data_IF_113208314393
#
_entry.id   IF_113208314393
#
_cell.length_a   1.000
_cell.length_b   1.000
_cell.length_c   1.000
_cell.angle_alpha   90.00
_cell.angle_beta   90.00
_cell.angle_gamma   90.00
#
_symmetry.space_group_name_H-M   'P 1'
#
loop_
_entity.id
_entity.type
_entity.pdbx_description
1 polymer ?
#
# COMPACT_ATOMS: atom_id res chain seq x y z
N UNK A 1 16.14 -2.19 -11.62
CA UNK A 1 15.53 -1.55 -12.43
C UNK A 1 15.04 -1.22 -13.85
N UNK A 2 15.08 -2.76 -14.45
CA UNK A 2 15.04 -3.13 -15.72
C UNK A 2 13.49 -3.00 -16.17
N UNK A 3 12.41 -2.93 -15.93
CA UNK A 3 10.96 -2.64 -16.15
C UNK A 3 10.97 -1.49 -17.28
N UNK A 4 10.18 -2.27 -18.17
CA UNK A 4 9.82 -1.62 -19.52
C UNK A 4 8.78 -0.40 -19.08
N UNK A 5 9.18 0.83 -19.53
CA UNK A 5 7.93 2.02 -19.36
C UNK A 5 6.75 1.72 -20.28
N UNK A 6 5.27 0.87 -19.72
CA UNK A 6 4.55 0.88 -20.62
C UNK A 6 3.32 1.75 -20.85
N UNK A 7 3.27 2.69 -20.35
CA UNK A 7 2.42 4.03 -20.43
C UNK A 7 3.19 5.22 -20.31
N UNK A 8 2.54 6.33 -21.20
CA UNK A 8 3.10 7.92 -20.88
C UNK A 8 3.06 8.45 -19.32
N UNK A 9 4.30 8.65 -18.81
CA UNK A 9 3.88 9.20 -17.44
C UNK A 9 2.88 10.30 -17.23
N UNK A 10 2.09 9.78 -16.37
CA UNK A 10 0.97 11.10 -15.67
C UNK A 10 -0.18 10.69 -16.60
N UNK A 11 -0.02 9.76 -17.76
CA UNK A 11 -1.66 9.70 -18.21
C UNK A 11 -2.45 8.34 -18.19
N UNK A 12 -1.50 7.47 -17.12
CA UNK A 12 -2.66 6.12 -16.80
C UNK A 12 -1.69 5.87 -14.99
N UNK A 13 -3.19 5.86 -14.38
CA UNK A 13 -2.72 5.05 -13.23
C UNK A 13 -2.96 3.88 -12.85
N UNK A 14 -1.63 3.09 -11.74
CA UNK A 14 -1.51 2.11 -11.46
C UNK A 14 -0.43 2.18 -10.18
N UNK A 15 -1.68 1.12 -9.24
CA UNK A 15 -0.56 0.97 -8.02
C UNK A 15 0.19 0.14 -7.98
N UNK A 16 1.50 0.79 -7.14
CA UNK A 16 3.10 0.22 -8.18
C UNK A 16 3.77 -0.04 -6.97
N UNK A 17 4.46 -1.09 -6.36
CA UNK A 17 5.37 -0.86 -5.54
C UNK A 17 6.36 -0.61 -5.64
N UNK A 18 7.25 -0.50 -6.99
CA UNK A 18 8.72 -0.06 -8.08
C UNK A 18 8.57 1.35 -7.85
N UNK A 19 7.04 2.27 -7.77
CA UNK A 19 7.50 3.98 -8.04
C UNK A 19 8.26 4.22 -6.82
N UNK A 20 7.52 3.89 -5.47
CA UNK A 20 7.97 4.07 -3.97
C UNK A 20 9.56 3.43 -3.66
N UNK A 21 9.49 2.78 -4.36
CA UNK A 21 11.39 2.29 -4.16
C UNK A 21 12.34 3.04 -5.39
N UNK A 22 12.03 3.08 -6.50
CA UNK A 22 12.57 3.79 -7.55
C UNK A 22 12.31 5.55 -6.51
N UNK A 23 11.54 6.11 -6.06
CA UNK A 23 11.37 7.46 -5.98
C UNK A 23 12.68 7.53 -4.69
N UNK A 24 12.42 6.73 -3.47
CA UNK A 24 13.56 6.40 -2.16
C UNK A 24 14.84 6.27 -2.63
N UNK A 25 15.44 5.66 -3.73
CA UNK A 25 16.54 5.40 -4.73
C UNK A 25 16.59 6.69 -5.48
N UNK A 26 15.85 7.51 -5.83
CA UNK A 26 16.40 8.46 -6.40
C UNK A 26 16.53 9.62 -5.12
N UNK A 27 16.23 9.72 -4.18
CA UNK A 27 16.17 11.05 -3.01
C UNK A 27 17.15 10.74 -2.55
N UNK A 28 17.79 9.56 -2.02
CA UNK A 28 18.54 8.78 -1.13
C UNK A 28 19.87 9.68 -2.14
N UNK A 29 20.09 8.86 -4.02
CA UNK A 29 21.36 9.62 -4.52
C UNK A 29 21.06 11.49 -4.55
N UNK A 30 19.69 11.98 -4.72
CA UNK A 30 20.25 13.44 -4.66
C UNK A 30 20.57 14.01 -3.62
N UNK A 31 20.24 13.19 -2.50
CA UNK A 31 20.54 14.02 -1.13
C UNK A 31 22.30 13.74 -1.02
N UNK A 32 22.85 12.62 -1.16
CA UNK A 32 24.27 12.08 -1.39
C UNK A 32 24.25 11.52 0.40
N UNK A 33 23.24 11.01 1.12
CA UNK A 33 22.42 10.66 2.37
C UNK A 33 22.20 9.42 2.26
N UNK A 34 22.25 8.11 3.17
CA UNK A 34 21.34 7.36 3.24
C UNK A 34 20.36 7.77 3.75
N UNK A 35 18.89 6.99 2.94
CA UNK A 35 17.61 7.71 3.49
C UNK A 35 17.18 7.70 4.79
N UNK A 36 17.56 6.71 5.56
CA UNK A 36 17.22 5.91 6.88
C UNK A 36 17.64 7.38 7.43
N UNK A 37 18.97 7.51 7.39
CA UNK A 37 19.58 8.93 8.59
C UNK A 37 19.27 10.32 7.98
N UNK A 38 18.85 10.34 6.91
CA UNK A 38 18.37 11.37 6.61
C UNK A 38 17.00 11.66 6.76
N UNK A 39 15.92 10.70 7.10
CA UNK A 39 14.27 10.40 7.35
C UNK A 39 14.79 11.03 9.01
N UNK A 40 15.75 10.06 9.66
CA UNK A 40 16.07 10.43 11.31
C UNK A 40 16.27 11.75 11.49
N UNK A 41 17.03 12.75 10.52
CA UNK A 41 17.59 14.11 11.22
C UNK A 41 16.20 15.19 10.51
N UNK A 42 15.89 14.35 9.97
CA UNK A 42 14.93 15.79 9.25
C UNK A 42 13.26 15.37 9.38
N UNK A 43 12.75 14.23 9.86
CA UNK A 43 11.64 14.02 10.05
C UNK A 43 11.59 13.14 11.47
N UNK A 44 11.65 11.87 11.66
CA UNK A 44 11.10 11.36 12.62
C UNK A 44 12.14 12.22 13.76
N UNK A 45 13.54 12.36 14.39
CA UNK A 45 14.10 12.76 14.96
C UNK A 45 13.04 13.97 15.51
N UNK A 46 12.75 15.09 14.85
CA UNK A 46 11.92 16.54 15.21
C UNK A 46 10.41 15.96 15.19
N UNK A 47 9.85 14.62 14.94
CA UNK A 47 9.07 14.45 16.14
C UNK A 47 8.76 13.59 16.96
N UNK A 48 9.93 13.47 17.39
CA UNK A 48 10.05 12.57 18.86
C UNK A 48 10.29 11.16 18.32
N UNK A 49 10.28 10.16 17.31
CA UNK A 49 10.59 9.02 17.15
C UNK A 49 11.73 9.07 17.50
N UNK A 50 12.43 7.62 18.43
CA UNK A 50 13.19 7.44 18.25
C UNK A 50 14.09 6.60 16.88
N UNK A 51 15.34 6.29 16.89
CA UNK A 51 16.09 5.51 15.94
C UNK A 51 15.83 4.01 16.59
N UNK A 52 15.50 3.62 17.94
CA UNK A 52 15.69 2.38 18.35
C UNK A 52 14.03 1.91 18.40
N UNK A 53 12.90 2.74 18.12
CA UNK A 53 11.62 2.63 17.85
C UNK A 53 11.25 1.90 16.61
N UNK A 54 12.00 2.57 15.48
CA UNK A 54 11.19 1.70 14.05
C UNK A 54 12.31 0.75 13.71
N UNK A 55 12.52 0.23 12.75
CA UNK A 55 13.01 -1.06 12.18
C UNK A 55 12.49 -0.66 10.23
N UNK A 56 13.75 0.01 9.54
CA UNK A 56 12.88 0.51 8.07
C UNK A 56 13.39 -0.84 7.29
N UNK A 57 13.22 -2.13 6.69
CA UNK A 57 13.70 -3.26 6.13
C UNK A 57 15.02 -2.17 4.72
N UNK A 58 15.50 -3.43 4.40
CA UNK A 58 16.32 -2.82 2.90
C UNK A 58 16.41 -4.01 1.94
N UNK A 59 16.50 -3.84 0.95
CA UNK A 59 16.96 -4.58 -0.22
C UNK A 59 17.96 -5.41 -0.08
N UNK A 60 18.34 -6.78 -0.96
CA UNK A 60 19.72 -7.36 -0.89
C UNK A 60 20.94 -6.20 -1.18
N UNK A 61 20.95 -5.21 -1.76
CA UNK A 61 21.36 -4.38 -2.43
C UNK A 61 22.06 -3.14 -1.54
N UNK A 62 21.12 -3.32 0.08
CA UNK A 62 21.04 -2.20 0.52
C UNK A 62 20.46 -0.64 0.79
N UNK A 63 19.66 -0.82 -0.44
CA UNK A 63 18.71 0.14 -0.33
C UNK A 63 17.09 -0.11 0.49
N UNK A 64 16.92 1.49 0.86
CA UNK A 64 15.24 1.01 1.78
C UNK A 64 14.37 1.03 1.10
N UNK A 65 13.59 -0.20 1.36
CA UNK A 65 12.45 -0.31 0.69
C UNK A 65 11.47 1.40 0.48
N UNK A 66 11.24 1.58 -0.36
CA UNK A 66 10.11 3.21 -0.12
C UNK A 66 8.70 2.49 -0.42
N UNK A 67 8.16 1.29 -0.50
CA UNK A 67 6.72 1.60 -0.43
C UNK A 67 5.88 0.28 0.63
N UNK A 68 7.12 -0.65 1.66
CA UNK A 68 6.68 -1.26 2.58
C UNK A 68 7.87 -1.26 3.71
N UNK A 69 7.67 -2.00 5.01
CA UNK A 69 8.29 -2.56 5.83
C UNK A 69 9.04 -1.58 6.75
N UNK A 70 8.46 -1.00 6.76
CA UNK A 70 8.62 0.37 8.35
C UNK A 70 7.97 -0.13 9.06
N UNK A 71 8.01 -0.63 10.04
CA UNK A 71 8.08 -1.17 11.37
C UNK A 71 8.33 -0.33 12.60
N UNK A 72 7.20 0.32 13.42
CA UNK A 72 7.29 0.86 14.64
C UNK A 72 5.97 1.42 15.30
N UNK A 73 6.06 1.35 16.30
CA UNK A 73 5.03 1.55 17.43
C UNK A 73 3.99 2.29 16.99
N UNK A 74 2.59 2.23 17.19
CA UNK A 74 1.29 2.69 16.87
C UNK A 74 1.14 4.28 17.04
N UNK A 75 1.54 4.42 18.09
CA UNK A 75 2.18 6.48 18.80
C UNK A 75 3.00 6.95 17.85
N UNK A 76 4.20 6.38 17.22
CA UNK A 76 4.65 6.92 16.54
C UNK A 76 4.40 6.85 14.90
N UNK A 77 3.24 6.09 14.83
CA UNK A 77 2.69 5.78 13.42
C UNK A 77 1.60 6.96 13.36
N UNK A 78 0.74 7.67 14.61
CA UNK A 78 -0.18 8.63 14.45
C UNK A 78 0.61 9.80 14.49
N UNK A 79 1.66 9.72 14.85
CA UNK A 79 3.02 11.45 15.14
C UNK A 79 2.77 11.70 13.47
N UNK A 80 3.08 10.39 12.77
CA UNK A 80 2.94 11.18 11.06
C UNK A 80 1.48 11.25 10.72
N UNK A 81 0.57 10.46 10.72
CA UNK A 81 -0.85 11.43 10.41
C UNK A 81 -0.95 13.14 11.27
N UNK A 82 -0.51 12.79 12.37
CA UNK A 82 -1.22 14.27 13.23
C UNK A 82 0.05 15.12 12.54
N UNK A 83 1.37 14.99 12.10
CA UNK A 83 2.16 16.08 11.25
C UNK A 83 1.21 16.68 9.98
N UNK A 84 0.80 15.26 9.08
CA UNK A 84 -0.14 15.59 8.02
C UNK A 84 -1.58 16.69 8.31
N UNK A 85 -2.07 16.33 9.48
CA UNK A 85 -3.27 16.80 9.88
C UNK A 85 -2.60 18.66 10.05
N UNK A 86 -1.87 18.45 10.93
CA UNK A 86 -1.38 20.20 10.98
C UNK A 86 -0.58 20.49 10.68
N UNK A 87 -0.87 20.47 8.79
CA UNK A 87 -0.35 21.35 7.62
C UNK A 87 1.40 21.08 7.77
N UNK A 88 2.15 20.03 8.01
CA UNK A 88 3.33 19.60 8.30
C UNK A 88 4.16 20.67 9.07
N UNK A 89 3.46 21.04 10.24
CA UNK A 89 3.97 21.98 11.58
C UNK A 89 3.84 20.61 12.83
N UNK A 90 5.02 20.66 13.43
CA UNK A 90 4.99 20.05 14.73
C UNK A 90 5.77 20.70 15.55
N UNK A 91 5.70 21.22 17.13
CA UNK A 91 5.88 21.97 17.96
C UNK A 91 6.13 23.65 17.57
N UNK A 92 5.70 23.92 16.63
CA UNK A 92 5.46 25.50 16.52
C UNK A 92 6.75 25.34 14.82
N UNK A 93 7.10 24.63 14.72
CA UNK A 93 8.18 24.04 13.53
C UNK A 93 7.70 23.45 12.20
N UNK A 94 7.50 23.77 11.41
CA UNK A 94 7.54 22.93 9.68
C UNK A 94 8.52 22.18 9.81
N UNK A 95 7.79 21.35 9.75
CA UNK A 95 8.94 20.06 8.96
C UNK A 95 8.32 19.87 7.59
N UNK A 96 7.22 19.71 7.27
CA UNK A 96 6.61 19.75 5.39
C UNK A 96 6.27 20.57 5.01
N UNK A 97 6.29 21.29 4.01
CA UNK A 97 5.58 22.24 3.22
C UNK A 97 4.21 22.16 3.36
N UNK A 98 3.46 23.02 3.40
CA UNK A 98 2.54 23.05 3.16
C UNK A 98 2.08 22.80 1.77
N UNK A 99 2.87 23.37 0.78
CA UNK A 99 2.68 23.15 -0.91
C UNK A 99 2.76 20.95 -0.82
N UNK A 100 3.19 20.81 -0.54
CA UNK A 100 3.47 19.52 -0.42
C UNK A 100 2.33 18.80 0.15
N UNK A 101 1.71 18.96 1.66
CA UNK A 101 0.55 18.93 1.96
C UNK A 101 -0.61 18.63 1.39
N UNK A 102 -0.92 20.02 0.43
CA UNK A 102 -1.90 20.31 -0.33
C UNK A 102 -1.42 19.38 -1.60
N UNK A 103 -0.54 18.95 -2.08
CA UNK A 103 -0.17 18.31 -3.18
C UNK A 103 -0.10 16.34 -2.88
N UNK A 104 -0.08 16.35 -1.69
CA UNK A 104 -0.61 14.77 -1.24
C UNK A 104 -2.14 14.61 -1.30
N UNK A 105 -3.06 15.53 -1.03
CA UNK A 105 -4.66 15.53 -0.58
C UNK A 105 -5.41 15.74 -1.57
N UNK A 106 -4.23 16.40 -2.94
CA UNK A 106 -4.61 17.24 -4.30
C UNK A 106 -5.07 15.96 -5.23
N UNK A 107 -6.13 15.75 -5.79
CA UNK A 107 -6.22 14.54 -7.13
C UNK A 107 -5.32 14.38 -8.30
N UNK A 108 -4.39 13.16 -8.55
CA UNK A 108 -3.68 13.10 -9.71
C UNK A 108 -4.33 13.57 -10.62
N UNK A 109 -3.71 14.03 -12.15
CA UNK A 109 -4.10 13.89 -13.68
C UNK A 109 -4.84 12.62 -13.79
N UNK A 110 -4.10 11.47 -13.59
CA UNK A 110 -4.62 10.20 -13.84
C UNK A 110 -5.79 9.34 -12.80
N UNK A 111 -5.72 9.78 -11.89
CA UNK A 111 -6.84 8.82 -10.53
C UNK A 111 -6.86 10.09 -9.65
N UNK A 112 -8.52 10.34 -9.37
CA UNK A 112 -9.36 11.24 -8.78
C UNK A 112 -9.12 11.35 -7.25
N UNK A 113 -8.63 9.58 -6.89
CA UNK A 113 -8.68 9.18 -5.23
C UNK A 113 -6.94 8.92 -5.03
N UNK A 114 -6.29 9.88 -5.56
CA UNK A 114 -4.65 9.65 -5.04
C UNK A 114 -4.16 10.59 -5.31
N UNK A 115 -3.16 10.83 -4.60
CA UNK A 115 -2.65 12.34 -4.74
C UNK A 115 -0.84 12.34 -3.52
N UNK A 116 -0.19 12.31 -4.33
CA UNK A 116 1.56 12.43 -3.66
C UNK A 116 1.45 10.99 -2.73
N UNK A 117 0.89 9.78 -3.26
CA UNK A 117 0.89 8.87 -2.33
C UNK A 117 0.16 8.41 -1.18
N UNK A 118 -0.68 9.36 -1.35
CA UNK A 118 -1.96 9.23 -0.36
C UNK A 118 -3.49 9.12 -1.25
N UNK A 119 -4.22 7.93 -0.34
CA UNK A 119 -5.26 8.06 -1.12
C UNK A 119 -6.00 9.68 -0.56
N UNK A 120 -7.20 9.64 -1.75
CA UNK A 120 -8.04 11.20 -1.49
C UNK A 120 -9.36 10.49 -1.28
N UNK A 121 -10.60 11.41 -0.63
CA UNK A 121 -11.57 11.05 -0.71
C UNK A 121 -12.46 12.01 -1.49
N UNK A 122 -12.45 11.37 -3.01
CA UNK A 122 -13.08 11.83 -4.47
C UNK A 122 -13.04 10.40 -5.77
N UNK A 123 -13.97 11.20 -6.80
CA UNK A 123 -14.54 9.83 -7.18
C UNK A 123 -14.52 10.15 -9.06
N UNK A 124 -13.84 9.95 -9.71
CA UNK A 124 -14.09 7.95 -9.71
C UNK A 124 -12.99 7.67 -9.30
N UNK A 125 -13.01 6.33 -8.54
CA UNK A 125 -11.60 5.86 -7.97
C UNK A 125 -10.80 4.68 -8.74
N UNK A 126 -9.78 4.98 -9.04
CA UNK A 126 -8.69 3.78 -9.39
C UNK A 126 -7.98 2.82 -8.27
N UNK A 127 -8.77 1.92 -7.58
CA UNK A 127 -8.17 1.50 -6.50
C UNK A 127 -6.79 0.62 -6.53
N UNK A 128 -6.42 0.12 -5.72
CA UNK A 128 -5.29 -0.95 -5.38
C UNK A 128 -5.68 -2.10 -5.90
N UNK A 129 -5.97 -2.14 -6.88
CA UNK A 129 -6.74 -3.05 -7.38
C UNK A 129 -6.09 -4.78 -7.21
N UNK A 130 -6.65 -5.64 -6.84
CA UNK A 130 -6.25 -7.07 -7.19
C UNK A 130 -7.42 -7.71 -7.08
N UNK A 131 -7.76 -9.05 -8.19
CA UNK A 131 -6.50 -8.77 -9.20
C UNK A 131 -5.86 -8.01 -10.65
N UNK A 132 -7.69 -7.30 -10.61
CA UNK A 132 -6.84 -6.17 -12.07
C UNK A 132 -7.85 -4.52 -11.66
N UNK A 133 -6.75 -3.66 -12.38
CA UNK A 133 -7.27 -2.34 -12.37
C UNK A 133 -8.64 -2.14 -12.06
N UNK A 134 -9.34 -1.65 -11.41
CA UNK A 134 -11.07 -1.59 -11.22
C UNK A 134 -10.70 0.09 -11.03
N UNK A 135 -12.10 0.59 -11.43
CA UNK A 135 -12.39 2.11 -11.42
C UNK A 135 -13.69 2.33 -11.17
N UNK A 136 -14.21 2.55 -10.00
CA UNK A 136 -15.22 2.89 -9.23
C UNK A 136 -15.90 4.05 -9.66
N UNK A 137 -17.25 4.12 -9.50
CA UNK A 137 -17.71 5.88 -9.10
C UNK A 137 -18.33 6.31 -7.90
N UNK A 138 -17.52 5.75 -7.12
CA UNK A 138 -17.35 5.72 -5.63
C UNK A 138 -15.86 6.15 -4.69
N UNK A 139 -16.08 7.41 -4.19
CA UNK A 139 -14.86 7.46 -3.46
C UNK A 139 -14.69 6.80 -2.05
N UNK A 140 -13.25 6.27 -1.78
CA UNK A 140 -13.07 5.41 -0.98
C UNK A 140 -13.26 5.95 0.64
N UNK A 141 -13.06 7.11 1.06
CA UNK A 141 -13.58 7.56 2.33
C UNK A 141 -15.25 7.98 2.37
N UNK A 142 -15.65 7.29 1.40
CA UNK A 142 -17.41 7.75 1.35
C UNK A 142 -17.86 7.66 2.61
N UNK A 143 -18.73 9.18 3.14
CA UNK A 143 -19.21 9.25 4.27
C UNK A 143 -18.08 10.28 5.13
N UNK A 144 -17.15 10.56 5.07
CA UNK A 144 -16.17 11.84 5.70
C UNK A 144 -16.59 12.63 4.52
N UNK A 145 -15.93 14.19 5.25
CA UNK A 145 -15.71 15.28 4.06
C UNK A 145 -14.61 15.29 2.85
N UNK A 146 -15.28 15.64 2.27
CA UNK A 146 -14.29 15.53 0.80
C UNK A 146 -12.71 16.50 1.10
N UNK A 147 -12.37 16.98 1.69
CA UNK A 147 -10.93 17.08 2.23
C UNK A 147 -10.45 15.57 2.96
N UNK A 148 -11.28 14.50 3.34
CA UNK A 148 -10.38 13.54 3.93
C UNK A 148 -9.49 13.01 3.33
N UNK A 149 -8.51 12.14 3.34
CA UNK A 149 -7.41 11.65 3.01
C UNK A 149 -6.61 10.82 3.96
N UNK A 150 -5.94 9.67 2.83
CA UNK A 150 -5.10 8.70 4.19
C UNK A 150 -3.96 8.17 3.67
N UNK A 151 -2.95 7.34 4.08
CA UNK A 151 -2.02 6.70 4.44
C UNK A 151 -2.67 5.34 4.26
N UNK A 152 -2.51 4.50 3.86
CA UNK A 152 -3.56 3.23 3.85
C UNK A 152 -2.16 1.97 3.40
N UNK A 153 -2.36 0.92 4.45
CA UNK A 153 -1.40 -0.28 4.13
C UNK A 153 -1.96 -1.60 4.35
N UNK A 154 -1.18 -2.71 3.39
CA UNK A 154 -1.65 -4.01 3.35
C UNK A 154 -2.24 -4.41 4.96
N UNK A 155 -2.83 -5.08 5.32
CA UNK A 155 -3.19 -5.48 6.48
C UNK A 155 -4.02 -4.47 7.18
N UNK A 156 -4.86 -3.34 7.01
CA UNK A 156 -5.08 -2.17 7.82
C UNK A 156 -4.30 -1.32 8.86
N UNK A 157 -3.14 -1.22 8.13
CA UNK A 157 -2.51 -0.12 8.68
C UNK A 157 -2.60 1.35 7.74
N UNK A 158 -3.58 2.42 8.51
CA UNK A 158 -4.03 3.17 8.00
C UNK A 158 -3.64 4.76 9.37
N UNK A 159 -3.80 5.59 8.26
CA UNK A 159 -3.93 7.48 8.91
C UNK A 159 -5.42 7.45 8.45
N UNK A 160 -6.19 8.18 8.67
CA UNK A 160 -7.30 8.16 8.32
C UNK A 160 -7.34 9.97 8.26
N UNK A 161 -7.22 11.27 7.96
CA UNK A 161 -7.01 12.15 8.20
C UNK A 161 -7.88 13.40 7.71
N UNK A 162 -8.59 14.23 8.45
CA UNK A 162 -9.91 15.18 8.00
C UNK A 162 -9.54 16.36 8.55
N UNK A 163 -8.76 17.68 7.69
CA UNK A 163 -8.16 18.50 7.88
C UNK A 163 -9.67 19.20 8.64
N UNK A 164 -10.99 19.38 8.22
CA UNK A 164 -11.57 20.54 8.01
C UNK A 164 -12.89 19.63 9.35
N UNK A 165 -12.60 18.32 10.21
CA UNK A 165 -12.86 18.33 11.45
C UNK A 165 -11.90 17.99 12.19
N UNK A 166 -10.83 18.49 12.21
CA UNK A 166 -9.27 18.52 13.44
C UNK A 166 -9.25 16.80 13.63
N UNK A 167 -9.70 15.79 13.01
CA UNK A 167 -9.61 14.39 13.24
C UNK A 167 -8.54 13.65 12.54
N UNK A 168 -8.10 12.72 13.21
CA UNK A 168 -6.72 11.97 12.82
C UNK A 168 -7.55 10.48 13.11
N UNK A 169 -7.96 9.24 12.47
CA UNK A 169 -8.02 8.05 13.13
C UNK A 169 -6.71 7.35 12.78
N UNK A 170 -6.11 6.67 13.39
CA UNK A 170 -4.76 5.76 13.50
C UNK A 170 -5.40 4.81 13.75
N UNK A 171 -5.16 3.36 12.65
CA UNK A 171 -5.56 2.10 12.74
C UNK A 171 -4.48 1.07 12.30
N UNK A 172 -4.21 0.26 13.44
CA UNK A 172 -3.18 -0.91 12.61
C UNK A 172 -3.81 -2.40 13.26
N UNK A 173 -3.48 -2.98 12.41
CA UNK A 173 -4.13 -4.46 12.77
C UNK A 173 -4.82 -5.26 11.87
N UNK A 174 -5.12 -6.68 11.90
CA UNK A 174 -5.57 -7.18 10.60
C UNK A 174 -6.90 -7.50 11.07
N UNK A 175 -7.72 -7.01 11.80
CA UNK A 175 -8.90 -8.06 12.69
C UNK A 175 -10.12 -6.91 12.16
N UNK A 176 -11.31 -7.11 11.79
CA UNK A 176 -12.47 -6.57 11.91
C UNK A 176 -14.05 -6.36 11.35
N UNK A 177 -13.23 -6.94 9.81
CA UNK A 177 -14.14 -7.38 8.89
C UNK A 177 -14.68 -8.66 9.02
N UNK A 178 -16.12 -8.60 8.78
CA UNK A 178 -16.92 -9.91 8.78
C UNK A 178 -17.73 -10.40 7.21
N UNK A 179 -17.35 -9.41 6.51
CA UNK A 179 -18.13 -9.27 5.34
C UNK A 179 -17.31 -10.68 4.37
N UNK A 180 -17.31 -11.43 3.68
CA UNK A 180 -16.56 -12.37 2.30
C UNK A 180 -15.99 -11.69 1.33
N UNK A 181 -15.50 -10.19 1.25
CA UNK A 181 -14.95 -9.99 0.63
C UNK A 181 -13.19 -10.14 0.68
N UNK A 182 -12.58 -10.34 0.05
CA UNK A 182 -11.02 -10.82 -0.06
C UNK A 182 -10.81 -9.59 -0.38
N UNK A 183 -11.32 -8.58 -0.99
CA UNK A 183 -9.89 -7.10 -0.99
C UNK A 183 -10.47 -6.52 0.60
N UNK A 184 -10.91 -6.48 1.45
CA UNK A 184 -11.24 -6.03 2.63
C UNK A 184 -10.08 -7.10 3.49
N UNK A 185 -10.15 -8.48 3.51
CA UNK A 185 -8.93 -8.73 4.23
C UNK A 185 -7.58 -8.52 3.95
N UNK A 186 -7.42 -7.90 2.86
CA UNK A 186 -5.91 -7.71 2.84
C UNK A 186 -5.74 -6.29 2.63
N UNK A 187 -6.77 -5.39 3.03
CA UNK A 187 -6.59 -4.25 2.91
C UNK A 187 -6.43 -3.61 1.72
N UNK A 188 -7.03 -4.07 0.54
CA UNK A 188 -6.86 -3.31 -0.84
C UNK A 188 -8.24 -2.98 -1.08
N UNK A 189 -8.99 -2.65 -0.25
CA UNK A 189 -10.50 -2.18 -0.58
C UNK A 189 -10.45 -0.68 0.67
N UNK A 190 -10.06 0.03 0.13
CA UNK A 190 -10.39 1.10 0.55
C UNK A 190 -12.06 1.58 1.05
N UNK A 191 -13.11 1.00 0.61
CA UNK A 191 -14.56 0.40 0.75
C UNK A 191 -14.32 -0.64 1.92
N UNK A 192 -14.53 -0.74 2.42
CA UNK A 192 -14.23 -2.06 3.28
C UNK A 192 -15.25 -1.96 4.84
N UNK A 193 -16.43 -2.67 4.58
CA UNK A 193 -17.18 -2.71 5.64
C UNK A 193 -16.80 -2.12 7.25
N UNK A 194 -15.59 -2.78 7.57
CA UNK A 194 -15.59 -1.93 9.07
C UNK A 194 -15.07 -0.29 8.88
N UNK A 195 -14.30 -0.02 7.80
CA UNK A 195 -14.24 1.72 7.33
C UNK A 195 -15.41 2.11 7.76
N UNK A 196 -16.43 1.77 6.48
CA UNK A 196 -17.46 2.57 6.42
C UNK A 196 -18.65 2.38 7.50
N UNK A 197 -18.88 1.27 8.25
CA UNK A 197 -19.55 1.15 9.57
C UNK A 197 -19.50 2.04 10.46
N UNK A 198 -17.59 1.72 10.83
CA UNK A 198 -17.04 2.96 11.72
C UNK A 198 -17.30 3.84 11.68
N UNK A 199 -16.61 4.61 10.66
CA UNK A 199 -16.76 5.77 10.06
C UNK A 199 -18.41 6.64 10.44
N UNK A 200 -19.30 5.30 9.88
CA UNK A 200 -20.79 5.62 9.90
C UNK A 200 -20.82 6.55 11.88
N UNK A 201 -20.51 5.13 12.51
CA UNK A 201 -20.81 5.70 13.87
C UNK A 201 -20.01 6.71 14.44
N UNK A 202 -18.82 6.90 14.27
CA UNK A 202 -18.07 8.26 14.51
C UNK A 202 -18.60 8.92 13.80
N UNK A 203 -18.80 9.87 12.92
CA UNK A 203 -19.74 10.47 12.33
C UNK A 203 -20.93 10.88 13.16
N UNK A 204 -21.92 9.79 13.28
CA UNK A 204 -23.15 10.09 13.69
C UNK A 204 -22.66 10.74 15.36
N UNK A 205 -21.53 10.54 16.05
CA UNK A 205 -21.35 10.92 16.81
C UNK A 205 -21.20 12.76 17.94
N UNK A 206 -20.92 13.12 16.32
CA UNK A 206 -20.67 14.77 15.86
C UNK A 206 -21.93 15.44 15.68
N UNK A 207 -22.07 16.63 17.26
CA UNK A 207 -22.95 17.52 17.29
C UNK A 207 -22.42 18.36 16.33
N UNK A 208 -21.51 18.93 15.91
CA UNK A 208 -21.38 19.75 14.39
C UNK A 208 -20.09 19.77 14.32
N UNK A 209 -19.96 19.77 12.89
CA UNK A 209 -20.70 20.01 12.28
C UNK A 209 -21.42 18.37 11.74
N UNK A 210 -22.73 18.34 11.14
CA UNK A 210 -23.85 17.08 11.06
C UNK A 210 -23.31 16.77 10.09
N UNK A 211 -22.74 15.66 9.40
CA UNK A 211 -22.25 15.30 8.26
C UNK A 211 -23.16 14.10 7.93
N UNK A 212 -23.36 13.83 6.63
CA UNK A 212 -25.01 13.33 6.02
C UNK A 212 -23.95 11.57 5.88
N UNK A 213 -25.01 10.93 6.48
CA UNK A 213 -24.95 9.39 6.66
C UNK A 213 -24.90 8.64 5.32
N UNK A 214 -23.36 8.12 4.55
CA UNK A 214 -23.47 7.21 3.56
C UNK A 214 -24.48 6.35 3.42
N UNK A 215 -25.28 5.94 4.58
CA UNK A 215 -25.94 4.63 4.51
C UNK A 215 -24.96 3.62 5.21
N UNK A 216 -25.69 2.46 4.97
CA UNK A 216 -25.10 1.08 5.15
C UNK A 216 -24.12 0.52 4.05
N UNK A 217 -22.85 -0.24 4.47
CA UNK A 217 -22.56 -0.60 3.79
C UNK A 217 -23.10 -1.94 2.84
N UNK A 218 -22.55 -1.51 1.42
CA UNK A 218 -23.08 -2.44 0.20
C UNK A 218 -21.74 -3.73 0.13
N UNK A 219 -22.00 -4.97 -0.27
CA UNK A 219 -21.10 -5.58 0.06
C UNK A 219 -20.57 -5.70 -1.51
N UNK A 220 -19.80 -5.44 -2.03
CA UNK A 220 -19.00 -5.11 -3.84
C UNK A 220 -18.68 -6.35 -3.85
N UNK A 221 -19.50 -7.76 -3.68
CA UNK A 221 -18.86 -9.12 -4.16
C UNK A 221 -18.51 -8.97 -5.78
N UNK A 222 -16.90 -8.64 -5.86
CA UNK A 222 -17.01 -8.99 -7.38
C UNK A 222 -15.74 -10.54 -7.37
N UNK A 223 -16.75 -11.39 -7.51
CA UNK A 223 -15.81 -13.14 -7.83
C UNK A 223 -15.30 -12.74 -8.84
N UNK A 224 -15.06 -11.97 -10.16
CA UNK A 224 -14.84 -11.95 -11.44
C UNK A 224 -12.25 -12.33 -11.22
N UNK A 225 -12.54 -13.96 -10.91
CA UNK A 225 -11.24 -14.26 -10.40
C UNK A 225 -10.83 -15.13 -11.80
N UNK A 226 -10.11 -13.93 -12.39
CA UNK A 226 -9.24 -14.02 -13.92
C UNK A 226 -8.09 -14.45 -13.56
N UNK A 227 -7.78 -15.85 -13.26
CA UNK A 227 -6.55 -16.52 -12.73
C UNK A 227 -5.28 -16.03 -13.45
N UNK A 228 -5.55 -15.21 -14.93
CA UNK A 228 -4.49 -14.84 -15.93
C UNK A 228 -4.38 -13.74 -15.34
N UNK A 229 -4.59 -12.31 -14.38
CA UNK A 229 -4.57 -11.50 -13.68
C UNK A 229 -3.54 -12.28 -12.37
N UNK A 230 -3.37 -13.00 -11.80
CA UNK A 230 -2.84 -13.69 -10.52
C UNK A 230 -1.39 -14.07 -10.89
N UNK A 231 -1.54 -14.40 -12.45
CA UNK A 231 -0.07 -15.12 -12.56
C UNK A 231 0.21 -14.48 -14.02
N UNK A 232 0.99 -13.44 -14.28
CA UNK A 232 1.67 -13.56 -15.12
C UNK A 232 2.29 -14.47 -15.83
N UNK A 233 2.03 -14.94 -16.78
CA UNK A 233 2.57 -16.15 -17.26
C UNK A 233 4.33 -16.14 -17.94
N UNK A 234 4.45 -14.96 -18.12
CA UNK A 234 6.16 -14.58 -18.33
C UNK A 234 6.52 -14.71 -16.97
N UNK A 235 6.21 -13.76 -16.36
CA UNK A 235 7.10 -14.55 -14.62
C UNK A 235 6.82 -15.43 -13.92
N UNK A 236 5.94 -16.42 -14.29
CA UNK A 236 5.78 -17.70 -13.93
C UNK A 236 6.73 -18.54 -14.61
N UNK A 237 6.45 -18.48 -15.77
CA UNK A 237 7.41 -19.33 -17.00
C UNK A 237 8.90 -18.58 -16.62
N UNK A 238 9.20 -17.61 -16.32
CA UNK A 238 10.62 -16.46 -16.43
C UNK A 238 10.82 -17.54 -14.68
N UNK A 239 10.77 -17.58 -13.92
CA UNK A 239 10.86 -18.40 -12.56
C UNK A 239 11.29 -19.72 -13.11
N UNK A 240 10.56 -20.35 -14.22
CA UNK A 240 11.04 -21.58 -15.07
C UNK A 240 12.14 -21.32 -15.82
N UNK A 241 12.72 -20.41 -15.80
CA UNK A 241 13.58 -20.41 -16.76
C UNK A 241 12.68 -20.56 -18.57
N UNK A 242 12.02 -19.67 -18.96
CA UNK A 242 11.25 -19.44 -19.70
C UNK A 242 10.84 -17.81 -20.21
N UNK A 243 11.20 -17.40 -21.19
CA UNK A 243 10.40 -15.88 -21.28
C UNK A 243 11.30 -15.11 -20.93
N UNK A 244 11.10 -13.89 -21.46
CA UNK A 244 11.64 -12.66 -21.22
C UNK A 244 12.12 -11.89 -19.52
N UNK A 245 11.46 -12.94 -18.93
CA UNK A 245 12.15 -12.49 -17.59
C UNK A 245 13.10 -13.55 -16.66
N UNK A 246 13.26 -14.32 -17.71
CA UNK A 246 14.18 -15.65 -17.17
C UNK A 246 15.42 -15.14 -16.81
N UNK A 247 16.45 -15.15 -16.17
CA UNK A 247 17.57 -14.58 -15.80
C UNK A 247 18.62 -15.79 -17.05
N UNK A 248 18.92 -14.80 -18.20
CA UNK A 248 19.87 -15.13 -18.75
C UNK A 248 21.03 -16.03 -19.42
N UNK A 249 21.13 -16.57 -17.92
CA UNK A 249 22.07 -17.80 -17.48
C UNK A 249 21.47 -18.71 -16.75
N UNK A 250 20.19 -18.85 -16.89
CA UNK A 250 19.10 -20.01 -16.13
C UNK A 250 18.30 -20.58 -16.85
N UNK A 251 17.82 -21.88 -16.57
CA UNK A 251 16.77 -23.12 -17.02
C UNK A 251 16.61 -23.66 -16.51
N UNK A 252 15.48 -24.52 -16.36
CA UNK A 252 14.94 -25.69 -15.56
C UNK A 252 16.07 -26.43 -15.03
N UNK A 253 17.09 -26.48 -15.95
CA UNK A 253 18.06 -27.51 -16.24
C UNK A 253 19.27 -27.07 -15.31
N UNK A 254 19.66 -25.59 -15.41
CA UNK A 254 21.45 -25.31 -15.18
C UNK A 254 21.29 -23.92 -15.15
N UNK A 255 21.60 -23.46 -14.01
CA UNK A 255 21.67 -22.03 -13.79
C UNK A 255 23.54 -21.84 -13.64
N UNK A 256 23.83 -21.00 -14.71
CA UNK A 256 25.05 -20.92 -14.71
C UNK A 256 26.08 -21.33 -15.22
N UNK A 257 26.90 -22.24 -14.58
CA UNK A 257 27.62 -23.49 -14.92
C UNK A 257 27.40 -24.63 -14.37
N UNK A 258 26.03 -24.63 -13.25
CA UNK A 258 26.16 -25.44 -12.38
C UNK A 258 24.68 -26.31 -12.82
N UNK A 259 25.06 -27.75 -12.80
CA UNK A 259 22.82 -28.25 -13.12
C UNK A 259 22.62 -28.08 -11.72
N UNK A 260 21.25 -27.55 -11.55
CA UNK A 260 20.26 -27.43 -10.58
C UNK A 260 19.83 -28.78 -9.93
N UNK A 261 20.45 -29.11 -8.71
CA UNK A 261 19.91 -29.95 -7.80
C UNK A 261 18.62 -30.15 -7.19
N UNK A 262 18.02 -30.79 -6.67
CA UNK A 262 16.24 -31.50 -6.05
C UNK A 262 17.05 -30.90 -4.71
N UNK A 263 16.16 -30.06 -3.83
CA UNK A 263 15.09 -29.26 -4.36
C UNK A 263 15.25 -28.12 -4.43
N UNK A 264 15.46 -27.90 -5.68
CA UNK A 264 16.27 -26.33 -6.39
C UNK A 264 17.15 -25.73 -5.71
N UNK A 265 18.05 -25.82 -5.34
CA UNK A 265 18.76 -25.16 -4.38
C UNK A 265 19.84 -23.88 -5.31
N UNK A 266 19.20 -22.51 -5.38
CA UNK A 266 19.81 -21.82 -6.03
C UNK A 266 18.91 -20.46 -6.64
N UNK A 267 17.86 -21.31 -7.20
CA UNK A 267 16.78 -20.45 -8.16
C UNK A 267 16.46 -19.14 -6.96
N UNK A 268 16.01 -17.80 -7.22
CA UNK A 268 15.55 -16.82 -7.15
C UNK A 268 14.55 -16.82 -7.08
N UNK A 269 13.59 -17.65 -8.12
CA UNK A 269 12.05 -17.67 -7.98
C UNK A 269 11.27 -19.02 -7.28
N UNK A 270 11.97 -19.63 -6.44
CA UNK A 270 11.06 -20.90 -5.96
C UNK A 270 9.38 -20.06 -5.35
N UNK A 271 8.61 -20.38 -6.13
CA UNK A 271 7.34 -20.28 -5.51
C UNK A 271 7.10 -21.81 -4.75
N UNK A 272 7.05 -21.37 -3.38
CA UNK A 272 6.25 -22.66 -2.63
C UNK A 272 4.73 -22.69 -3.04
N UNK A 273 3.96 -23.88 -3.91
CA UNK A 273 3.00 -24.34 -3.93
C UNK A 273 2.09 -24.60 -2.55
N UNK A 274 1.82 -24.18 -1.51
CA UNK A 274 0.72 -24.59 -0.55
C UNK A 274 -0.36 -24.33 -1.02
N UNK A 275 -0.39 -26.12 -1.17
CA UNK A 275 -2.12 -26.45 -0.97
C UNK A 275 -2.56 -25.71 0.26
N UNK A 276 -3.80 -25.29 0.38
CA UNK A 276 -4.31 -25.27 1.74
C UNK A 276 -4.65 -26.15 1.65
N UNK A 277 -5.29 -27.25 2.70
CA UNK A 277 -6.28 -28.25 2.62
C UNK A 277 -7.74 -27.65 2.92
N UNK A 278 -8.63 -27.53 1.62
CA UNK A 278 -9.82 -27.10 1.58
C UNK A 278 -10.47 -27.92 1.56
N UNK A 279 -10.56 -29.19 1.35
CA UNK A 279 -11.44 -30.32 1.31
C UNK A 279 -12.05 -31.16 2.37
N UNK A 280 -12.80 -31.61 2.99
CA UNK A 280 -13.03 -32.60 3.74
C UNK A 280 -13.21 -34.41 3.53
N UNK A 281 -12.75 -34.31 2.25
CA UNK A 281 -12.11 -35.85 1.59
C UNK A 281 -10.81 -36.69 0.89
N UNK A 282 -10.15 -35.86 1.26
CA UNK A 282 -8.65 -36.12 1.25
C UNK A 282 -8.40 -37.55 1.83
N UNK A 283 -8.23 -38.75 1.09
CA UNK A 283 -7.89 -40.20 1.34
C UNK A 283 -6.33 -40.35 2.01
N UNK A 284 -6.33 -40.38 3.34
CA UNK A 284 -5.20 -40.71 3.76
C UNK A 284 -4.97 -41.17 5.55
N UNK A 285 -5.92 -41.98 5.88
CA UNK A 285 -5.81 -42.39 7.45
C UNK A 285 -5.18 -44.01 7.15
N UNK A 286 -3.78 -43.71 7.39
CA UNK A 286 -2.69 -44.57 8.17
C UNK A 286 -1.55 -44.75 7.66
#
# INVERSE_FOLDING_TARGET
LALPVQHTPGTFFEYTQHGPDLLAFVVQRAIGEDLQQFAQRTLFGPLGIDQHDYYWARDRSGHTYGYAFLFMPPVDYSRLGLLMLNDGVWGGQRIISSDYIRQAHTPSSSNHCYGYLFWVNDSPCTGPSFPSRQTISQAPLAGLPRDAYAMVGFLQQNNFIVPSLGLLVSWTGILGDVSPDPGTLLSASLNSELYREFFRKLVAAFRTPRIPDPGPYRPTMNLDFDPVQFTDPNIALGALGFGPYAPSDCTVLRCGSAPLRAPLQGNPGCFAITCVPGLPESPGKR
#
